data_IF_369928865670
#
_entry.id   IF_369928865670
#
_cell.length_a   1.000
_cell.length_b   1.000
_cell.length_c   1.000
_cell.angle_alpha   90.00
_cell.angle_beta   90.00
_cell.angle_gamma   90.00
#
_symmetry.space_group_name_H-M   'P 1'
#
loop_
_entity.id
_entity.type
_entity.pdbx_description
1 polymer ?
#
# COMPACT_ATOMS: atom_id res chain seq x y z
N UNK A 1 8.33 -9.25 -14.10
CA UNK A 1 9.12 -10.05 -12.74
C UNK A 1 8.40 -11.31 -12.20
N UNK A 2 9.41 -12.63 -12.27
CA UNK A 2 8.68 -13.70 -11.95
C UNK A 2 9.13 -14.17 -10.41
N UNK A 3 8.14 -14.19 -9.56
CA UNK A 3 8.47 -15.52 -8.48
C UNK A 3 8.78 -17.05 -9.04
N UNK A 4 9.87 -17.30 -8.56
CA UNK A 4 9.80 -18.62 -8.74
C UNK A 4 10.61 -19.43 -7.39
N UNK A 5 9.85 -21.15 -7.52
CA UNK A 5 10.58 -21.53 -6.57
C UNK A 5 12.30 -22.50 -6.78
N UNK A 6 12.42 -23.21 -5.86
CA UNK A 6 13.91 -23.75 -6.23
C UNK A 6 13.86 -24.93 -6.93
N UNK A 7 12.61 -25.33 -7.57
CA UNK A 7 12.25 -26.01 -8.61
C UNK A 7 12.07 -25.29 -10.31
N UNK A 8 12.23 -24.06 -9.87
CA UNK A 8 12.31 -23.06 -10.96
C UNK A 8 10.58 -22.84 -11.43
N UNK A 9 9.88 -23.69 -10.83
CA UNK A 9 8.21 -23.27 -11.14
C UNK A 9 8.65 -21.32 -10.93
N UNK A 10 7.34 -21.13 -11.86
CA UNK A 10 6.45 -20.10 -11.07
C UNK A 10 5.71 -19.71 -10.22
N UNK A 11 5.68 -19.54 -9.49
CA UNK A 11 4.72 -19.16 -8.39
C UNK A 11 4.01 -17.87 -8.16
N UNK A 12 4.43 -16.65 -8.54
CA UNK A 12 4.33 -15.21 -9.00
C UNK A 12 4.63 -14.60 -10.26
N UNK A 13 3.91 -13.34 -10.77
CA UNK A 13 4.42 -12.95 -11.44
C UNK A 13 3.64 -11.41 -11.36
N UNK A 14 5.07 -10.33 -11.43
CA UNK A 14 4.20 -8.87 -11.49
C UNK A 14 4.57 -8.83 -12.67
N UNK A 15 3.80 -7.83 -13.47
CA UNK A 15 3.43 -7.27 -14.16
C UNK A 15 3.07 -5.94 -14.37
N UNK A 16 2.52 -5.01 -15.33
CA UNK A 16 2.01 -3.98 -15.54
C UNK A 16 2.84 -2.80 -14.77
N UNK A 17 3.99 -2.34 -15.47
CA UNK A 17 5.07 -1.71 -15.11
C UNK A 17 4.91 -0.29 -15.96
N UNK A 18 3.72 -0.23 -17.14
CA UNK A 18 3.40 0.85 -18.14
C UNK A 18 3.06 2.13 -17.36
N UNK A 19 2.91 2.12 -15.99
CA UNK A 19 2.75 3.46 -14.78
C UNK A 19 3.72 3.50 -14.37
N UNK A 20 5.25 2.82 -14.16
CA UNK A 20 6.00 2.78 -13.53
C UNK A 20 7.38 3.58 -13.58
N UNK A 21 7.88 4.99 -12.99
CA UNK A 21 9.15 5.61 -13.04
C UNK A 21 10.47 4.52 -12.77
N UNK A 22 11.17 5.77 -13.70
CA UNK A 22 12.40 5.55 -13.59
C UNK A 22 13.04 6.41 -12.67
N UNK A 23 13.87 5.60 -11.94
CA UNK A 23 14.77 6.29 -10.87
C UNK A 23 15.97 6.55 -11.46
N UNK A 24 17.00 7.28 -10.84
CA UNK A 24 18.28 7.76 -11.24
C UNK A 24 19.25 7.02 -9.67
N UNK A 25 20.29 7.28 -10.18
CA UNK A 25 21.76 6.72 -9.12
C UNK A 25 21.43 7.01 -7.89
N UNK A 26 20.54 7.49 -7.31
CA UNK A 26 20.04 8.47 -6.09
C UNK A 26 19.21 7.98 -5.82
N UNK A 27 18.04 6.74 -6.30
CA UNK A 27 17.07 6.67 -5.83
C UNK A 27 15.73 7.98 -6.15
N UNK A 28 16.52 8.79 -6.59
CA UNK A 28 15.25 9.93 -7.11
C UNK A 28 14.81 9.48 -8.22
N UNK A 29 12.83 9.96 -8.37
CA UNK A 29 12.10 9.45 -9.63
C UNK A 29 12.17 10.48 -10.20
N UNK A 30 12.86 10.44 -11.56
CA UNK A 30 12.83 11.05 -13.14
C UNK A 30 11.02 11.35 -13.33
N UNK A 31 11.29 12.36 -13.35
CA UNK A 31 10.14 12.94 -13.93
C UNK A 31 9.62 12.57 -15.63
N UNK A 32 8.55 11.84 -15.89
CA UNK A 32 8.52 11.69 -16.94
C UNK A 32 7.69 13.07 -17.93
N UNK A 33 8.08 12.94 -19.23
CA UNK A 33 7.79 14.27 -20.14
C UNK A 33 6.57 13.90 -20.46
N UNK A 34 5.72 12.77 -19.95
CA UNK A 34 4.37 12.58 -20.55
C UNK A 34 3.75 12.95 -19.39
N UNK A 35 2.48 13.60 -19.38
CA UNK A 35 1.55 13.66 -18.21
C UNK A 35 0.90 12.57 -18.55
N UNK A 36 1.12 11.42 -17.86
CA UNK A 36 0.13 10.28 -17.55
C UNK A 36 -0.48 10.57 -16.01
N UNK A 37 -2.08 10.74 -16.54
CA UNK A 37 -2.92 10.59 -15.70
C UNK A 37 -3.05 9.09 -14.71
N UNK A 38 -2.32 9.37 -13.37
CA UNK A 38 -2.47 7.76 -13.34
C UNK A 38 -3.85 6.96 -13.10
N UNK A 39 -3.22 5.79 -13.90
CA UNK A 39 -4.43 4.70 -13.50
C UNK A 39 -4.96 4.84 -12.40
N UNK A 40 -5.90 5.42 -11.73
CA UNK A 40 -6.15 5.60 -10.29
C UNK A 40 -6.91 4.41 -9.90
N UNK A 41 -5.92 3.58 -9.24
CA UNK A 41 -6.60 1.83 -8.91
C UNK A 41 -7.22 2.33 -7.18
N UNK A 42 -8.01 1.46 -6.93
CA UNK A 42 -8.70 1.79 -5.32
C UNK A 42 -7.36 1.25 -4.41
N UNK A 43 -6.02 0.66 -4.96
CA UNK A 43 -4.80 0.46 -4.36
C UNK A 43 -3.85 1.84 -3.98
N UNK A 44 -4.15 2.90 -5.06
CA UNK A 44 -3.48 4.05 -4.63
C UNK A 44 -3.39 5.05 -3.36
N UNK A 45 -2.18 5.45 -3.21
CA UNK A 45 -2.24 5.82 -1.51
C UNK A 45 -2.32 6.91 -1.31
N UNK A 46 -2.82 7.22 -0.10
CA UNK A 46 -3.41 8.70 0.86
C UNK A 46 -3.00 10.20 -0.18
N UNK A 47 -1.70 10.07 -0.30
CA UNK A 47 -1.06 11.41 -0.82
C UNK A 47 -1.21 11.62 -2.34
N UNK A 48 -1.57 10.51 -2.97
CA UNK A 48 -1.88 10.94 -4.23
C UNK A 48 -3.49 10.64 -5.16
N UNK A 49 -4.28 10.62 -3.81
CA UNK A 49 -5.46 10.96 -3.71
C UNK A 49 -6.13 12.83 -3.47
N UNK A 50 -5.37 13.00 -2.95
CA UNK A 50 -5.47 14.75 -2.74
C UNK A 50 -5.14 15.44 -4.18
N UNK A 51 -6.11 15.55 -5.12
CA UNK A 51 -5.81 16.25 -5.89
C UNK A 51 -5.58 17.97 -5.96
N UNK A 52 -5.86 18.38 -4.68
CA UNK A 52 -5.31 19.83 -4.20
C UNK A 52 -3.67 20.20 -4.13
N UNK A 53 -2.78 18.91 -4.36
CA UNK A 53 -1.38 19.51 -4.06
C UNK A 53 -1.21 18.52 -4.83
N UNK A 54 0.05 19.28 -6.00
CA UNK A 54 0.95 18.56 -6.92
C UNK A 54 1.78 17.08 -5.92
N UNK A 55 1.62 16.00 -6.10
CA UNK A 55 2.67 15.03 -5.04
C UNK A 55 3.23 14.30 -5.82
N UNK A 56 4.69 14.73 -5.77
CA UNK A 56 5.38 13.51 -6.75
C UNK A 56 5.49 11.73 -6.24
N UNK A 57 5.36 11.03 -7.48
CA UNK A 57 5.36 9.57 -6.64
C UNK A 57 6.37 8.98 -5.84
N UNK A 58 6.74 8.50 -4.98
CA UNK A 58 7.79 8.23 -4.11
C UNK A 58 7.49 6.76 -3.88
N UNK A 59 8.11 6.32 -3.25
CA UNK A 59 8.55 4.62 -2.87
C UNK A 59 7.53 4.06 -1.81
N UNK A 60 7.49 5.32 -0.82
CA UNK A 60 6.22 4.80 0.28
C UNK A 60 4.80 4.42 -0.60
N UNK A 61 4.22 5.32 -1.34
CA UNK A 61 3.30 5.17 -1.68
C UNK A 61 3.44 3.57 -2.18
N UNK A 62 4.28 2.86 -2.96
CA UNK A 62 4.45 1.23 -3.49
C UNK A 62 4.42 0.66 -2.30
N UNK A 63 4.71 0.32 -1.02
CA UNK A 63 4.10 0.04 0.41
C UNK A 63 2.80 0.38 0.69
N UNK A 64 2.51 1.58 0.77
CA UNK A 64 1.17 1.63 1.05
C UNK A 64 -0.07 1.11 -0.31
N UNK A 65 0.35 0.91 -1.10
CA UNK A 65 -0.38 0.15 -2.39
C UNK A 65 -0.54 -1.19 -2.14
N UNK A 66 0.84 -1.68 -1.59
CA UNK A 66 0.60 -3.04 -1.17
C UNK A 66 -0.20 -3.33 0.49
N UNK A 67 0.05 -2.54 1.21
CA UNK A 67 -0.62 -2.82 2.69
C UNK A 67 -1.96 -2.39 2.46
N UNK A 68 -2.77 -1.92 0.74
CA UNK A 68 -4.63 -2.10 0.27
C UNK A 68 -4.50 -3.30 -0.59
N UNK A 69 -3.43 -4.25 -1.06
CA UNK A 69 -3.89 -5.35 -1.31
C UNK A 69 -3.77 -6.50 -0.09
N UNK A 70 -2.90 -6.42 0.92
CA UNK A 70 -3.39 -7.67 1.74
C UNK A 70 -4.67 -7.55 2.47
N UNK A 71 -5.13 -5.79 1.94
CA UNK A 71 -6.41 -5.95 2.55
C UNK A 71 -7.36 -6.44 2.06
N UNK A 72 -7.65 -6.09 0.61
CA UNK A 72 -8.02 -6.63 -0.25
C UNK A 72 -8.37 -8.29 -0.65
N UNK A 73 -6.95 -8.77 -0.60
CA UNK A 73 -7.01 -10.29 -0.74
C UNK A 73 -7.62 -10.85 0.02
N UNK A 74 -7.53 -10.29 1.60
CA UNK A 74 -8.02 -11.01 3.08
C UNK A 74 -9.60 -11.36 2.88
N UNK A 75 -10.37 -10.25 2.48
CA UNK A 75 -11.43 -9.86 2.24
C UNK A 75 -12.12 -10.81 0.53
N UNK A 76 -11.78 -10.49 -0.27
CA UNK A 76 -11.59 -10.68 -1.40
C UNK A 76 -11.58 -12.59 -1.71
N UNK A 77 -10.62 -13.14 -1.35
CA UNK A 77 -10.44 -14.41 -1.34
C UNK A 77 -10.84 -15.54 -0.35
N UNK A 78 -11.45 -16.67 -0.76
CA UNK A 78 -11.69 -17.81 0.10
C UNK A 78 -11.03 -19.11 -0.14
N UNK A 79 -9.94 -19.01 0.53
CA UNK A 79 -9.01 -19.56 0.12
C UNK A 79 -9.08 -21.14 0.68
N UNK A 80 -10.03 -21.75 1.09
CA UNK A 80 -10.98 -23.10 1.58
C UNK A 80 -11.31 -23.71 0.86
N UNK A 81 -11.97 -22.42 -0.03
CA UNK A 81 -13.24 -22.82 -1.33
C UNK A 81 -12.36 -22.45 -2.26
N UNK A 82 -11.54 -21.64 -2.05
CA UNK A 82 -10.86 -21.63 -3.97
C UNK A 82 -11.23 -20.44 -4.51
N UNK A 83 -12.09 -19.65 -3.92
CA UNK A 83 -13.44 -18.79 -4.71
C UNK A 83 -12.59 -17.16 -4.63
N UNK A 84 -12.81 -16.48 -5.15
CA UNK A 84 -13.46 -15.22 -5.46
C UNK A 84 -14.97 -14.75 -4.80
N UNK A 85 -14.67 -13.83 -3.76
CA UNK A 85 -15.77 -13.61 -3.09
C UNK A 85 -16.17 -12.24 -4.14
N UNK A 86 -17.63 -12.11 -4.08
CA UNK A 86 -18.43 -10.66 -4.22
C UNK A 86 -17.65 -9.44 -3.89
N UNK A 87 -17.38 -8.09 -4.79
CA UNK A 87 -16.53 -6.91 -4.55
C UNK A 87 -17.30 -6.85 -2.99
N UNK A 88 -16.63 -6.33 -2.12
CA UNK A 88 -17.01 -5.79 -0.78
C UNK A 88 -17.27 -4.42 -0.67
N UNK A 89 -18.61 -4.21 -0.14
CA UNK A 89 -18.99 -2.43 0.46
C UNK A 89 -17.77 -1.33 0.81
N UNK A 90 -17.03 -2.25 1.32
CA UNK A 90 -15.89 -1.99 2.03
C UNK A 90 -15.15 -0.89 1.13
N UNK A 91 -15.07 -1.58 0.10
CA UNK A 91 -14.16 -1.17 -1.00
C UNK A 91 -14.78 -0.35 -2.06
N UNK A 92 -15.83 -0.06 -2.11
CA UNK A 92 -16.52 0.78 -2.78
C UNK A 92 -16.42 2.06 -2.64
N UNK A 93 -15.87 2.65 -1.72
CA UNK A 93 -15.70 3.94 -1.53
C UNK A 93 -13.89 4.23 -1.83
N UNK A 94 -13.50 2.94 -2.67
CA UNK A 94 -11.98 3.55 -3.07
C UNK A 94 -12.01 3.30 -4.67
N UNK A 95 -12.76 3.33 -5.19
CA UNK A 95 -13.54 3.03 -5.98
C UNK A 95 -13.44 4.66 -7.25
N UNK A 96 -12.42 5.24 -7.28
CA UNK A 96 -12.52 6.62 -7.72
C UNK A 96 -13.20 6.77 -9.56
N UNK A 97 -14.38 7.87 -9.52
CA UNK A 97 -15.18 8.13 -10.92
C UNK A 97 -14.93 9.64 -11.19
N UNK A 98 -15.22 10.13 -10.02
CA UNK A 98 -15.32 11.82 -10.10
C UNK A 98 -14.62 12.60 -9.16
N UNK A 99 -14.59 13.42 -9.14
CA UNK A 99 -13.67 14.60 -8.43
C UNK A 99 -13.93 14.33 -7.03
N UNK A 100 -15.13 14.36 -6.52
CA UNK A 100 -15.51 13.66 -5.04
C UNK A 100 -15.34 12.87 -4.65
N UNK A 101 -15.06 11.62 -5.16
CA UNK A 101 -14.97 10.40 -5.06
C UNK A 101 -12.83 10.39 -4.51
N UNK A 102 -12.36 11.23 -5.05
CA UNK A 102 -11.02 11.58 -4.41
C UNK A 102 -10.79 11.51 -2.66
N UNK A 103 -11.98 12.54 -2.58
CA UNK A 103 -11.67 12.89 -1.34
C UNK A 103 -12.29 12.29 -0.45
N UNK A 104 -13.67 11.11 -1.14
CA UNK A 104 -14.03 10.14 -0.17
C UNK A 104 -13.01 8.98 0.12
N UNK A 105 -12.36 8.83 -1.22
CA UNK A 105 -11.53 7.58 -1.05
C UNK A 105 -10.45 7.59 0.03
N UNK A 106 -9.59 9.00 -0.12
CA UNK A 106 -8.86 9.88 0.41
C UNK A 106 -8.86 9.44 2.25
N UNK A 107 -9.92 10.29 2.70
CA UNK A 107 -10.74 10.37 4.02
C UNK A 107 -10.71 9.44 4.34
N UNK A 108 -11.26 7.93 3.61
CA UNK A 108 -12.23 6.83 4.07
C UNK A 108 -10.44 5.89 4.45
N UNK A 109 -9.79 6.10 3.36
CA UNK A 109 -8.30 5.16 3.69
C UNK A 109 -7.57 6.19 4.76
N UNK A 110 -7.26 7.30 5.04
CA UNK A 110 -6.42 7.71 6.29
C UNK A 110 -6.96 7.52 7.37
N UNK A 111 -8.32 7.63 7.10
CA UNK A 111 -8.66 6.87 8.20
C UNK A 111 -8.20 5.15 9.26
N UNK A 112 -8.08 4.75 8.42
CA UNK A 112 -7.51 3.20 8.49
C UNK A 112 -5.89 3.42 9.38
N UNK A 113 -5.36 4.23 9.32
CA UNK A 113 -4.26 4.55 10.22
C UNK A 113 -4.39 4.69 11.79
N UNK A 114 -5.73 5.36 11.96
CA UNK A 114 -5.78 6.28 12.77
C UNK A 114 -6.59 5.48 13.90
N UNK A 115 -8.04 4.80 13.21
CA UNK A 115 -8.65 4.00 13.51
C UNK A 115 -9.15 2.84 13.62
N UNK A 116 -8.85 2.39 14.86
CA UNK A 116 -9.08 0.62 14.95
C UNK A 116 -10.50 0.28 14.46
N UNK A 117 -11.56 0.82 14.98
CA UNK A 117 -12.59 0.57 14.20
C UNK A 117 -12.87 0.67 13.23
N UNK A 118 -12.43 1.26 12.34
CA UNK A 118 -12.39 1.04 10.66
C UNK A 118 -10.99 0.08 10.54
N UNK A 119 -10.39 -0.15 10.54
CA UNK A 119 -9.52 -1.25 10.71
C UNK A 119 -10.30 -2.72 10.84
N UNK A 120 -11.16 -2.99 12.35
CA UNK A 120 -11.85 -4.16 12.63
C UNK A 120 -12.52 -4.01 11.58
N UNK A 121 -13.35 -3.35 11.05
CA UNK A 121 -14.55 -3.80 9.86
C UNK A 121 -13.95 -4.46 9.10
N UNK A 122 -12.79 -4.91 8.02
CA UNK A 122 -11.96 -5.79 7.65
C UNK A 122 -11.59 -6.43 8.23
N UNK A 123 -11.06 -6.93 9.24
CA UNK A 123 -10.83 -8.05 10.17
C UNK A 123 -12.05 -9.12 10.33
N UNK A 124 -13.20 -8.54 10.25
CA UNK A 124 -14.17 -8.74 10.53
C UNK A 124 -14.94 -10.11 9.15
N UNK A 125 -14.39 -9.42 8.05
CA UNK A 125 -14.82 -9.97 7.04
C UNK A 125 -13.54 -10.96 6.32
N UNK A 126 -12.34 -11.10 7.11
CA UNK A 126 -11.32 -12.30 7.03
C UNK A 126 -11.77 -13.75 6.91
N UNK A 127 -11.45 -14.37 6.50
CA UNK A 127 -11.90 -16.04 6.59
C UNK A 127 -10.89 -16.23 7.47
N UNK A 128 -10.60 -17.58 8.53
CA UNK A 128 -9.74 -18.03 9.41
C UNK A 128 -8.49 -18.41 9.14
N UNK A 129 -8.63 -18.70 7.57
CA UNK A 129 -7.30 -18.97 6.82
C UNK A 129 -6.48 -17.34 6.38
N UNK A 130 -7.26 -16.59 6.50
CA UNK A 130 -6.26 -15.10 6.36
C UNK A 130 -5.96 -14.35 7.95
N UNK A 131 -6.42 -15.08 8.77
CA UNK A 131 -6.09 -14.60 10.09
C UNK A 131 -4.29 -14.12 10.28
N UNK A 132 -3.64 -15.22 9.84
CA UNK A 132 -2.19 -15.02 10.46
C UNK A 132 -1.69 -14.05 9.56
N UNK A 133 -1.94 -13.96 8.03
CA UNK A 133 -1.90 -12.41 7.29
C UNK A 133 -2.37 -11.28 7.86
N UNK A 134 -3.34 -11.40 8.68
CA UNK A 134 -4.11 -10.26 9.46
C UNK A 134 -3.12 -9.97 10.96
N UNK A 135 -2.65 -10.86 11.44
CA UNK A 135 -1.95 -10.91 12.66
C UNK A 135 -0.04 -10.35 12.48
N UNK A 136 0.21 -11.14 11.14
CA UNK A 136 1.56 -11.31 10.91
C UNK A 136 1.75 -9.94 9.53
N UNK A 137 1.04 -9.47 9.43
CA UNK A 137 1.23 -8.65 8.12
C UNK A 137 0.44 -7.34 8.26
N UNK A 138 -1.05 -7.14 8.21
CA UNK A 138 -1.90 -6.30 8.34
C UNK A 138 -1.62 -5.53 9.86
N UNK A 139 -1.06 -5.73 10.65
CA UNK A 139 -1.54 -5.51 12.25
C UNK A 139 0.09 -4.70 12.45
N UNK A 140 0.97 -5.06 11.85
CA UNK A 140 2.53 -4.68 11.90
C UNK A 140 2.67 -3.71 11.10
N UNK A 141 1.92 -3.83 9.83
CA UNK A 141 2.46 -2.85 8.59
C UNK A 141 2.11 -1.47 9.20
N UNK A 142 0.21 -1.32 9.47
CA UNK A 142 -0.55 -0.78 10.22
C UNK A 142 0.08 0.31 11.26
N UNK A 143 0.79 -0.14 12.36
CA UNK A 143 1.05 0.18 13.22
C UNK A 143 2.47 0.88 12.45
N UNK A 144 3.54 0.53 11.80
CA UNK A 144 4.29 1.12 11.21
C UNK A 144 3.79 2.72 10.67
N UNK A 145 2.89 2.22 9.60
CA UNK A 145 2.44 3.76 9.22
C UNK A 145 1.51 4.35 9.76
N UNK A 146 0.98 3.76 11.29
CA UNK A 146 0.75 4.83 11.96
C UNK A 146 1.79 5.65 12.65
N UNK A 147 2.74 5.10 12.94
CA UNK A 147 4.10 5.54 14.06
C UNK A 147 4.79 6.69 12.62
N UNK A 148 5.13 6.49 11.61
CA UNK A 148 5.52 7.18 9.91
C UNK A 148 4.85 8.60 9.99
N UNK A 149 3.37 8.29 10.16
CA UNK A 149 2.63 9.66 10.25
C UNK A 149 2.53 10.47 11.31
N UNK A 150 2.62 10.09 12.60
CA UNK A 150 2.63 10.36 14.00
C UNK A 150 4.06 11.29 14.30
N UNK A 151 5.21 10.80 13.82
CA UNK A 151 6.05 11.63 13.63
C UNK A 151 6.69 12.54 12.50
N UNK A 152 5.91 12.50 11.28
CA UNK A 152 5.69 13.69 10.25
C UNK A 152 4.70 14.78 10.90
N UNK A 153 3.85 14.43 11.71
CA UNK A 153 3.35 15.61 12.37
C UNK A 153 3.89 16.02 13.46
N UNK A 154 4.63 15.46 14.49
CA UNK A 154 5.65 16.06 14.90
C UNK A 154 6.62 17.08 14.38
N UNK A 155 7.07 16.80 13.39
CA UNK A 155 8.13 17.04 12.50
C UNK A 155 8.14 18.04 11.86
N UNK A 156 6.48 18.53 11.67
CA UNK A 156 6.23 19.79 10.71
C UNK A 156 6.56 20.76 10.77
N UNK A 157 7.58 21.43 11.44
CA UNK A 157 8.68 22.38 11.56
C UNK A 157 9.83 22.09 10.50
N UNK A 158 10.15 21.45 10.50
CA UNK A 158 11.60 21.12 9.16
C UNK A 158 11.08 20.20 8.41
N UNK A 159 11.40 20.61 7.23
CA UNK A 159 11.39 19.80 5.93
C UNK A 159 11.65 18.41 6.02
N UNK A 160 10.68 17.51 6.26
CA UNK A 160 11.17 16.03 6.66
C UNK A 160 11.07 15.19 5.43
N UNK A 161 12.04 14.22 5.46
CA UNK A 161 11.89 13.16 4.17
C UNK A 161 10.91 12.92 4.12
N UNK A 162 10.35 13.14 2.96
CA UNK A 162 8.82 12.87 2.48
C UNK A 162 9.40 11.49 1.96
N UNK A 163 9.82 10.59 1.26
CA UNK A 163 10.68 9.71 0.53
C UNK A 163 10.43 8.70 1.75
N UNK A 164 11.08 7.93 2.49
CA UNK A 164 10.46 7.48 3.92
C UNK A 164 10.02 7.33 4.79
N UNK A 165 9.39 8.90 5.17
CA UNK A 165 8.87 9.92 6.07
C UNK A 165 9.77 9.57 7.36
N UNK A 166 10.64 10.32 7.05
CA UNK A 166 11.83 10.48 8.25
C UNK A 166 12.71 9.06 8.53
N UNK A 167 13.16 8.38 7.60
CA UNK A 167 13.37 6.68 7.56
C UNK A 167 12.21 5.75 8.58
N UNK A 168 11.54 6.28 8.88
CA UNK A 168 10.41 5.32 9.18
C UNK A 168 9.89 4.39 8.11
N UNK A 169 9.52 4.41 7.21
CA UNK A 169 9.13 3.41 6.15
C UNK A 169 10.34 3.26 5.24
N UNK A 170 11.30 2.81 5.47
CA UNK A 170 12.36 2.37 4.87
C UNK A 170 12.06 0.72 4.32
N UNK A 171 12.49 0.19 3.18
CA UNK A 171 12.69 -1.04 3.17
C UNK A 171 12.89 -2.37 4.32
N UNK A 172 13.65 -1.86 5.30
CA UNK A 172 14.59 -2.58 5.99
C UNK A 172 13.48 -2.70 7.41
N UNK A 173 12.84 -1.42 7.96
CA UNK A 173 11.68 -1.59 8.68
C UNK A 173 10.28 -1.75 8.35
N UNK A 174 10.16 -1.75 6.81
CA UNK A 174 8.89 -2.89 6.90
C UNK A 174 9.33 -3.69 6.14
N UNK A 175 10.10 -4.80 6.05
CA UNK A 175 10.37 -5.90 6.09
C UNK A 175 10.85 -6.32 7.33
N UNK A 176 11.11 -5.64 8.54
CA UNK A 176 11.24 -6.09 9.38
C UNK A 176 9.90 -5.83 10.68
N UNK A 177 9.37 -4.78 10.04
CA UNK A 177 7.66 -4.91 10.54
C UNK A 177 7.25 -6.77 10.14
N UNK A 178 7.14 -6.82 8.92
CA UNK A 178 7.15 -7.99 8.41
C UNK A 178 7.67 -9.70 9.51
N UNK A 179 8.68 -9.15 10.08
CA UNK A 179 9.25 -10.37 10.25
C UNK A 179 9.89 -11.19 9.17
N UNK A 180 10.20 -10.35 8.08
CA UNK A 180 10.88 -11.57 7.11
C UNK A 180 12.61 -10.39 6.78
N UNK A 181 13.06 -11.53 6.24
CA UNK A 181 14.63 -10.55 5.86
C UNK A 181 14.64 -10.24 4.02
N UNK A 182 14.79 -9.49 3.70
CA UNK A 182 14.89 -8.91 2.22
C UNK A 182 15.87 -9.73 1.53
N UNK A 183 15.59 -10.48 0.86
CA UNK A 183 15.97 -11.13 -0.69
C UNK A 183 17.13 -10.84 -0.97
N UNK A 184 18.62 -10.99 -0.74
CA UNK A 184 19.79 -10.90 -1.21
C UNK A 184 19.17 -11.66 -2.97
N UNK A 185 19.35 -10.34 -4.03
CA UNK A 185 19.80 -11.56 -5.26
C UNK A 185 21.37 -11.08 -5.57
N UNK A 186 21.89 -12.44 -5.76
CA UNK A 186 23.08 -13.35 -6.02
C UNK A 186 23.48 -13.14 -7.78
#
# INVERSE_FOLDING_TARGET
MFYRREDSSVVGSLHGFDDSFRVDDTDTVIPSEVSHCPCISPFTATDLLDITIETPHRYCHDLESFFYVLLWAGVHFDLKNHKEKPMDELFALWNVHTEADFTKAHDNKSEIWHNDGRLNRFKSRFTEDFIPLWDEWVTPLRELFYDAQEEEKRIRAQTPDQETLNSILTFENFMGALGREPRTWD
#
